data_IF_899117120513
#
_entry.id   IF_899117120513
#
_cell.length_a   1.000
_cell.length_b   1.000
_cell.length_c   1.000
_cell.angle_alpha   90.00
_cell.angle_beta   90.00
_cell.angle_gamma   90.00
#
_symmetry.space_group_name_H-M   'P 1'
#
loop_
_entity.id
_entity.type
_entity.pdbx_description
1 polymer ?
#
# COMPACT_ATOMS: atom_id res chain seq x y z
N UNK A 1 9.08 23.53 10.94
CA UNK A 1 7.99 23.12 12.42
C UNK A 1 6.50 23.12 11.18
N UNK A 2 5.97 21.56 11.87
CA UNK A 2 4.69 20.92 11.48
C UNK A 2 3.56 21.30 12.83
N UNK A 3 2.26 21.54 12.58
CA UNK A 3 1.69 21.45 14.12
C UNK A 3 0.07 20.84 13.86
N UNK A 4 -0.41 20.57 14.44
CA UNK A 4 -1.69 20.27 14.64
C UNK A 4 -2.08 20.52 15.59
N UNK A 5 -3.23 20.94 16.70
CA UNK A 5 -3.81 21.39 17.75
C UNK A 5 -2.90 21.68 18.81
N UNK A 6 -2.51 20.44 20.03
CA UNK A 6 -1.60 20.54 21.02
C UNK A 6 -0.36 20.14 20.33
N UNK A 7 0.19 19.19 19.09
CA UNK A 7 1.14 18.40 18.44
C UNK A 7 1.57 19.16 17.87
N UNK A 8 3.26 18.97 18.04
CA UNK A 8 4.19 19.66 17.02
C UNK A 8 5.09 18.83 16.90
N UNK A 9 5.53 19.17 14.68
CA UNK A 9 7.08 17.71 14.77
C UNK A 9 7.85 18.70 14.60
N UNK A 10 8.91 18.68 15.52
CA UNK A 10 10.48 19.38 15.70
C UNK A 10 11.20 18.49 15.33
N UNK A 11 12.80 19.10 15.25
CA UNK A 11 13.92 18.08 15.36
C UNK A 11 14.56 19.32 16.00
N UNK A 12 15.00 19.00 17.17
CA UNK A 12 15.95 19.59 18.00
C UNK A 12 17.01 19.02 18.40
N UNK A 13 17.76 19.52 18.93
CA UNK A 13 18.85 18.69 19.93
C UNK A 13 18.76 17.92 21.11
N UNK A 14 17.32 18.46 21.60
CA UNK A 14 16.70 17.66 22.62
C UNK A 14 15.67 16.43 22.32
N UNK A 15 15.06 16.81 21.19
CA UNK A 15 14.12 15.96 20.63
C UNK A 15 13.91 16.01 19.33
N UNK A 16 13.63 14.77 18.59
CA UNK A 16 13.20 14.45 17.35
C UNK A 16 11.82 13.43 17.51
N UNK A 17 11.18 14.45 16.47
CA UNK A 17 9.82 13.62 16.12
C UNK A 17 9.49 14.43 15.03
N UNK A 18 10.23 13.79 13.55
CA UNK A 18 9.89 14.14 12.40
C UNK A 18 8.73 13.47 11.94
N UNK A 19 8.10 14.53 11.28
CA UNK A 19 7.03 13.83 10.42
C UNK A 19 7.61 13.62 8.81
N UNK A 20 7.06 12.33 8.67
CA UNK A 20 7.23 11.53 7.20
C UNK A 20 6.44 11.33 6.52
N UNK A 21 6.75 10.54 5.30
CA UNK A 21 5.38 10.15 4.26
C UNK A 21 4.52 10.76 4.31
N UNK A 22 4.50 12.36 4.17
CA UNK A 22 2.97 13.30 4.29
C UNK A 22 2.58 13.10 2.79
N UNK A 23 0.86 12.62 2.80
CA UNK A 23 0.52 12.65 1.58
C UNK A 23 -0.91 13.30 1.72
N UNK A 24 -1.71 14.55 0.92
CA UNK A 24 -2.56 14.73 0.54
C UNK A 24 -2.92 15.20 -0.76
N UNK A 25 -3.96 15.05 -1.16
CA UNK A 25 -4.80 15.58 -1.86
C UNK A 25 -5.84 16.35 -2.47
N UNK A 26 -6.38 17.42 -3.26
CA UNK A 26 -7.08 17.84 -3.55
C UNK A 26 -8.04 17.29 -4.95
N UNK A 27 -9.23 16.51 -4.67
CA UNK A 27 -10.26 15.95 -6.08
C UNK A 27 -10.99 17.00 -6.43
N UNK A 28 -11.43 17.30 -7.49
CA UNK A 28 -12.85 17.75 -7.92
C UNK A 28 -13.86 16.72 -8.26
N UNK A 29 -15.06 16.73 -7.67
CA UNK A 29 -15.93 15.70 -8.61
C UNK A 29 -16.77 16.61 -9.79
N UNK A 30 -16.55 14.89 -11.31
CA UNK A 30 -17.07 15.90 -11.79
C UNK A 30 -18.13 14.53 -12.54
N UNK A 31 -19.51 14.32 -12.73
CA UNK A 31 -20.20 14.21 -13.53
C UNK A 31 -20.12 13.77 -14.68
N UNK A 32 -19.66 13.09 -15.59
CA UNK A 32 -19.72 12.90 -16.63
C UNK A 32 -21.10 12.17 -17.05
N UNK A 33 -21.99 13.34 -17.91
CA UNK A 33 -23.68 12.95 -18.52
C UNK A 33 -23.08 12.00 -19.84
N UNK A 34 -23.69 10.63 -19.56
CA UNK A 34 -23.94 9.87 -20.47
C UNK A 34 -24.93 10.24 -21.48
N UNK A 35 -25.03 11.34 -22.08
CA UNK A 35 -26.25 11.57 -22.80
C UNK A 35 -25.45 11.46 -24.73
N UNK A 36 -26.69 10.81 -25.07
CA UNK A 36 -25.94 10.87 -26.58
C UNK A 36 -25.97 12.06 -27.79
N UNK A 37 -25.97 13.37 -27.32
CA UNK A 37 -25.98 14.19 -27.85
C UNK A 37 -24.29 14.86 -28.06
N UNK A 38 -24.12 15.69 -29.07
CA UNK A 38 -22.86 15.93 -29.88
C UNK A 38 -22.15 17.04 -28.58
N UNK A 39 -23.43 17.15 -27.47
CA UNK A 39 -22.06 18.34 -26.19
C UNK A 39 -22.22 17.50 -25.09
N UNK A 40 -21.27 17.27 -24.79
CA UNK A 40 -20.73 16.88 -23.56
C UNK A 40 -20.45 18.13 -22.75
N UNK A 41 -21.30 17.97 -21.71
CA UNK A 41 -21.30 18.96 -20.79
C UNK A 41 -21.16 18.71 -19.66
N UNK A 42 -19.56 18.96 -18.91
CA UNK A 42 -18.94 18.45 -17.52
C UNK A 42 -20.18 19.28 -16.56
N UNK A 43 -20.56 18.87 -15.87
CA UNK A 43 -21.44 19.45 -14.69
C UNK A 43 -20.16 19.57 -13.76
N UNK A 44 -19.70 20.75 -12.85
CA UNK A 44 -18.67 20.56 -11.64
C UNK A 44 -19.94 20.31 -10.48
N UNK A 45 -19.67 19.49 -10.16
CA UNK A 45 -21.02 18.57 -9.09
C UNK A 45 -20.31 19.01 -7.11
N UNK A 46 -19.10 19.61 -7.04
CA UNK A 46 -18.22 19.35 -5.95
C UNK A 46 -16.72 18.98 -5.70
N UNK A 47 -16.04 18.99 -5.01
CA UNK A 47 -15.00 18.54 -4.32
C UNK A 47 -14.63 17.70 -3.10
N UNK A 48 -14.30 16.26 -3.30
CA UNK A 48 -14.29 15.24 -2.47
C UNK A 48 -13.39 15.95 -1.33
N UNK A 49 -13.97 15.61 0.40
CA UNK A 49 -12.84 15.66 1.28
C UNK A 49 -11.70 15.67 1.36
N UNK A 50 -11.31 16.57 1.44
CA UNK A 50 -9.58 16.62 2.06
C UNK A 50 -9.05 15.48 2.32
N UNK A 51 -8.48 14.27 2.16
CA UNK A 51 -7.97 13.78 3.05
C UNK A 51 -5.75 13.65 3.36
N UNK A 52 -5.68 13.87 4.45
CA UNK A 52 -4.53 13.91 4.71
C UNK A 52 -4.10 12.81 5.76
N UNK A 53 -2.44 11.88 5.03
CA UNK A 53 -1.97 11.11 6.40
C UNK A 53 -0.77 11.39 5.96
N UNK A 54 -0.14 10.97 7.06
CA UNK A 54 1.52 10.84 7.47
C UNK A 54 1.96 9.57 8.66
N UNK A 55 3.34 10.09 8.46
CA UNK A 55 3.77 8.75 9.56
C UNK A 55 4.98 9.84 10.40
N UNK A 56 4.79 9.06 11.70
CA UNK A 56 6.27 9.98 12.74
C UNK A 56 6.82 8.47 13.16
N UNK A 57 7.99 8.30 13.73
CA UNK A 57 9.04 7.60 14.33
C UNK A 57 9.14 8.34 15.05
N UNK A 58 8.98 7.60 16.74
CA UNK A 58 8.86 7.89 17.86
C UNK A 58 10.04 7.03 18.40
N UNK A 59 11.03 7.53 18.99
CA UNK A 59 12.71 6.79 19.43
C UNK A 59 12.51 7.23 20.96
N UNK A 60 12.89 6.95 22.09
CA UNK A 60 13.00 7.26 23.46
C UNK A 60 14.48 7.36 23.50
N UNK A 61 15.18 6.57 22.85
CA UNK A 61 16.78 7.60 22.58
C UNK A 61 17.26 9.13 22.12
N UNK A 62 15.41 9.26 21.54
CA UNK A 62 15.74 10.97 20.93
C UNK A 62 14.69 11.89 21.65
N UNK A 63 14.70 11.23 23.27
CA UNK A 63 14.32 12.12 24.20
C UNK A 63 12.72 12.41 23.87
N UNK A 64 11.80 11.03 23.62
CA UNK A 64 10.15 11.04 23.80
C UNK A 64 9.98 10.07 24.34
N UNK A 65 9.44 10.17 25.27
CA UNK A 65 8.57 9.00 25.96
C UNK A 65 7.65 8.66 25.06
N UNK A 66 7.77 7.43 24.54
CA UNK A 66 7.45 6.69 23.74
C UNK A 66 5.95 6.31 23.33
N UNK A 67 5.43 5.75 25.42
CA UNK A 67 4.55 5.46 25.30
C UNK A 67 3.47 6.50 26.04
N UNK A 68 3.71 7.43 26.63
CA UNK A 68 3.11 8.82 27.13
C UNK A 68 2.56 9.47 25.73
N UNK A 69 3.64 9.60 24.39
CA UNK A 69 3.48 9.94 22.85
C UNK A 69 2.14 9.34 22.66
N UNK A 70 1.77 8.00 23.00
CA UNK A 70 1.14 7.05 22.11
C UNK A 70 0.08 7.55 22.68
N UNK A 71 -0.11 7.44 23.99
CA UNK A 71 -1.79 7.99 24.87
C UNK A 71 -2.14 9.34 24.43
N UNK A 72 -1.03 10.29 24.35
CA UNK A 72 -1.52 11.47 24.39
C UNK A 72 -2.63 11.69 22.44
N UNK A 73 -1.50 11.09 21.67
CA UNK A 73 -2.62 10.96 20.68
C UNK A 73 -3.85 9.70 20.62
N UNK A 74 -3.68 8.95 21.16
CA UNK A 74 -5.25 8.22 21.75
C UNK A 74 -6.47 9.35 21.81
N UNK A 75 -6.23 9.79 23.24
CA UNK A 75 -7.18 11.33 23.35
C UNK A 75 -7.42 12.49 22.48
N UNK A 76 -6.50 12.48 21.17
CA UNK A 76 -6.90 12.95 20.34
C UNK A 76 -7.32 12.69 19.23
N UNK A 77 -7.67 11.11 19.12
CA UNK A 77 -9.13 10.47 17.92
C UNK A 77 -10.07 11.18 17.73
N UNK A 78 -10.69 11.30 16.91
CA UNK A 78 -11.88 12.37 16.28
C UNK A 78 -12.09 13.59 16.86
N UNK A 79 -10.72 14.43 17.56
CA UNK A 79 -11.02 15.94 17.53
C UNK A 79 -10.83 16.34 16.38
N UNK A 80 -10.73 17.68 15.94
CA UNK A 80 -10.40 18.65 15.02
C UNK A 80 -9.79 19.56 15.34
N UNK A 81 -9.26 20.04 14.48
CA UNK A 81 -7.92 21.07 14.37
C UNK A 81 -7.35 21.72 12.86
N UNK A 82 -6.85 22.56 13.05
CA UNK A 82 -6.32 23.11 11.73
C UNK A 82 -4.61 22.43 11.46
N UNK A 83 -4.41 22.11 10.43
CA UNK A 83 -3.32 21.50 9.89
C UNK A 83 -1.96 22.54 9.86
N UNK A 84 -0.84 23.08 10.07
CA UNK A 84 -0.31 23.89 9.48
C UNK A 84 1.25 23.17 9.49
N UNK A 85 1.70 23.29 8.53
CA UNK A 85 3.26 23.30 7.57
C UNK A 85 4.29 24.50 7.34
N UNK A 86 5.47 24.54 7.94
CA UNK A 86 5.97 25.72 7.75
C UNK A 86 5.39 27.40 8.35
N UNK A 87 4.76 26.92 9.34
CA UNK A 87 3.93 27.78 9.63
C UNK A 87 2.46 28.68 8.67
N UNK A 88 2.22 28.10 7.11
CA UNK A 88 1.20 28.17 6.47
C UNK A 88 0.26 27.00 7.28
N UNK A 89 -1.28 27.21 6.54
CA UNK A 89 -2.44 26.57 6.87
C UNK A 89 -2.24 25.59 5.63
N UNK A 90 -2.18 24.09 5.85
CA UNK A 90 -2.24 22.92 5.02
C UNK A 90 -3.71 22.55 4.89
N UNK A 91 -4.60 23.22 4.26
CA UNK A 91 -6.19 22.70 3.98
C UNK A 91 -7.46 23.19 4.58
N UNK A 92 -7.96 22.37 4.55
CA UNK A 92 -9.23 22.76 5.67
C UNK A 92 -9.42 22.42 6.81
N UNK A 93 -10.38 22.55 7.85
CA UNK A 93 -9.78 21.77 9.12
C UNK A 93 -10.24 20.35 9.16
N UNK A 94 -9.24 20.04 9.86
CA UNK A 94 -9.54 18.54 9.64
C UNK A 94 -9.43 17.76 11.44
N UNK A 95 -9.92 16.63 11.03
CA UNK A 95 -10.55 16.10 12.19
C UNK A 95 -9.69 14.48 12.14
N UNK A 96 -8.95 14.03 13.48
CA UNK A 96 -7.93 12.70 13.29
C UNK A 96 -8.80 11.43 13.36
N UNK A 97 -9.19 11.07 12.16
CA UNK A 97 -9.65 9.62 12.08
C UNK A 97 -9.44 8.78 12.56
N UNK A 98 -7.68 8.34 12.50
CA UNK A 98 -7.11 6.97 12.86
C UNK A 98 -5.82 7.36 13.19
N UNK A 99 -5.29 6.32 14.56
CA UNK A 99 -4.29 6.53 14.98
C UNK A 99 -3.73 5.19 14.76
N UNK A 100 -2.56 4.43 14.04
CA UNK A 100 -2.36 3.27 14.12
C UNK A 100 -0.69 3.30 14.75
N UNK A 101 -0.69 2.27 15.47
CA UNK A 101 0.77 1.73 15.84
C UNK A 101 1.71 0.71 15.30
N UNK A 102 2.62 0.87 14.97
CA UNK A 102 3.25 -0.19 13.99
C UNK A 102 4.63 -0.59 14.49
N UNK A 103 5.38 -1.15 13.66
CA UNK A 103 7.02 -1.38 14.19
C UNK A 103 7.47 -0.84 15.51
N UNK A 104 7.03 -1.68 16.57
CA UNK A 104 7.33 -1.54 17.51
C UNK A 104 8.49 -2.27 18.40
N UNK A 105 9.56 -1.99 19.27
CA UNK A 105 10.52 -2.44 19.63
C UNK A 105 10.14 -2.18 21.25
N UNK A 106 10.51 -3.08 22.19
CA UNK A 106 10.21 -3.24 23.70
C UNK A 106 11.81 -3.71 24.00
N UNK A 107 12.20 -3.05 25.16
CA UNK A 107 13.17 -3.49 26.03
C UNK A 107 12.87 -4.83 26.78
N UNK A 108 13.87 -5.64 27.56
CA UNK A 108 13.71 -6.47 28.10
C UNK A 108 12.68 -6.21 29.29
N UNK A 109 11.98 -5.34 30.03
CA UNK A 109 11.27 -4.57 30.74
C UNK A 109 9.87 -4.47 30.57
N UNK A 110 9.83 -4.87 28.86
CA UNK A 110 8.55 -4.62 28.43
C UNK A 110 8.30 -2.98 27.82
N UNK A 111 9.01 -1.93 28.00
CA UNK A 111 8.70 -0.19 27.46
C UNK A 111 8.93 -0.91 26.42
N UNK A 112 7.78 0.11 25.54
CA UNK A 112 8.19 0.30 24.23
C UNK A 112 9.45 1.52 24.12
N UNK A 113 10.49 1.08 23.79
CA UNK A 113 11.54 2.06 23.03
C UNK A 113 11.95 3.10 21.61
N UNK A 114 10.63 2.29 20.54
CA UNK A 114 10.76 2.69 19.28
C UNK A 114 9.21 1.96 18.61
N UNK A 115 8.60 3.35 18.16
CA UNK A 115 7.40 2.98 17.57
C UNK A 115 7.26 3.98 15.90
N UNK A 116 6.50 3.30 15.18
CA UNK A 116 5.78 4.34 13.92
C UNK A 116 4.98 4.46 14.13
N UNK A 117 4.00 5.47 14.24
CA UNK A 117 2.53 6.13 14.39
C UNK A 117 2.15 6.48 12.80
N UNK A 118 1.48 6.00 12.42
CA UNK A 118 0.93 6.25 10.89
C UNK A 118 -0.68 7.07 11.37
N UNK A 119 -0.84 8.13 10.43
CA UNK A 119 -2.42 9.22 10.73
C UNK A 119 -2.88 9.25 9.34
N UNK A 120 -4.38 9.15 10.21
CA UNK A 120 -5.46 9.00 9.04
C UNK A 120 -6.13 10.46 9.42
N UNK A 121 -6.16 11.59 8.71
CA UNK A 121 -7.21 12.65 8.80
C UNK A 121 -7.92 12.89 7.44
N UNK A 122 -8.95 13.67 7.84
CA UNK A 122 -10.49 13.77 6.94
C UNK A 122 -10.78 14.98 6.95
N UNK A 123 -11.18 15.86 5.88
CA UNK A 123 -11.49 17.32 6.16
C UNK A 123 -12.67 17.25 7.58
N UNK A 124 -13.00 18.15 7.93
CA UNK A 124 -14.01 17.95 8.95
C UNK A 124 -15.20 18.57 8.42
N UNK A 125 -16.45 17.54 8.28
CA UNK A 125 -17.51 17.95 7.86
C UNK A 125 -18.88 18.13 9.31
N UNK A 126 -19.53 18.93 9.69
CA UNK A 126 -20.26 19.22 10.08
C UNK A 126 -21.33 17.74 10.11
N UNK A 127 -21.42 18.01 9.38
CA UNK A 127 -22.77 17.31 8.76
C UNK A 127 -22.96 15.79 8.56
N UNK A 128 -21.45 14.95 8.25
CA UNK A 128 -21.14 13.77 7.97
C UNK A 128 -20.02 13.56 9.67
N UNK A 129 -20.26 13.76 10.58
CA UNK A 129 -19.66 13.73 11.82
C UNK A 129 -20.37 12.37 12.51
N UNK A 130 -21.46 11.43 12.04
CA UNK A 130 -21.63 10.52 12.58
C UNK A 130 -20.94 8.89 11.33
N UNK A 131 -19.89 9.13 11.59
CA UNK A 131 -18.96 7.72 10.87
C UNK A 131 -18.45 6.67 11.71
N UNK A 132 -19.21 5.64 12.17
CA UNK A 132 -19.25 4.52 13.16
C UNK A 132 -17.31 4.12 12.93
N UNK A 133 -16.31 4.45 13.85
CA UNK A 133 -15.38 4.14 13.80
C UNK A 133 -14.88 2.56 12.91
N UNK A 134 -14.92 2.20 12.07
CA UNK A 134 -14.61 0.91 11.57
C UNK A 134 -13.29 0.26 12.11
N UNK A 135 -13.00 -0.23 13.60
CA UNK A 135 -12.40 -1.14 13.83
C UNK A 135 -11.41 -2.12 12.62
N UNK A 136 -11.19 -1.98 11.75
CA UNK A 136 -10.75 -3.09 10.98
C UNK A 136 -9.69 -3.06 11.56
N UNK A 137 -9.58 -4.59 12.25
CA UNK A 137 -8.18 -5.18 12.33
C UNK A 137 -6.86 -4.48 11.78
N UNK A 138 -6.34 -4.30 12.70
CA UNK A 138 -4.67 -3.72 12.48
C UNK A 138 -3.58 -4.84 11.12
N UNK A 139 -4.33 -4.53 10.15
CA UNK A 139 -3.00 -4.68 9.01
C UNK A 139 -1.56 -4.79 9.24
N UNK A 140 -0.88 -4.52 10.43
CA UNK A 140 0.27 -4.35 10.99
C UNK A 140 1.18 -5.06 9.52
N UNK A 141 1.69 -3.91 8.58
CA UNK A 141 3.04 -4.61 7.52
C UNK A 141 3.96 -3.84 8.68
N UNK A 142 4.59 -4.65 8.78
CA UNK A 142 6.10 -3.64 8.94
C UNK A 142 7.05 -3.96 8.04
N UNK A 143 7.47 -2.34 8.40
CA UNK A 143 8.11 -1.82 7.51
C UNK A 143 9.36 -2.02 7.89
N UNK A 144 10.13 -2.97 7.09
CA UNK A 144 11.59 -3.44 7.02
C UNK A 144 12.23 -1.99 6.60
N UNK A 145 12.73 -1.41 6.26
CA UNK A 145 13.86 -0.62 6.24
C UNK A 145 15.19 -1.63 5.59
N UNK A 146 14.97 -2.05 4.61
CA UNK A 146 15.93 -2.35 3.15
C UNK A 146 15.36 -1.45 2.06
N UNK A 147 16.71 -0.51 1.70
CA UNK A 147 16.35 0.02 0.39
C UNK A 147 17.22 -1.28 -0.80
N UNK A 148 15.57 -1.39 -1.38
CA UNK A 148 15.60 -1.71 -2.78
C UNK A 148 14.85 -1.39 -3.48
N UNK A 149 15.20 -0.41 -4.60
CA UNK A 149 14.54 0.40 -5.86
C UNK A 149 13.46 -0.73 -5.99
N UNK A 150 12.19 -0.47 -5.91
CA UNK A 150 10.86 -1.56 -6.39
C UNK A 150 10.66 -0.27 -7.65
N UNK A 151 10.70 -0.50 -8.64
CA UNK A 151 9.89 0.02 -10.19
C UNK A 151 8.47 -0.27 -9.87
N UNK A 152 7.55 0.53 -10.04
CA UNK A 152 6.44 1.07 -9.47
C UNK A 152 5.15 -0.18 -10.18
N UNK A 153 4.31 -0.98 -9.32
CA UNK A 153 3.24 -2.11 -9.29
C UNK A 153 2.24 -1.41 -9.83
N UNK A 154 1.99 -1.04 -11.22
CA UNK A 154 0.53 -0.48 -11.39
C UNK A 154 -0.52 -1.69 -11.06
N UNK A 155 -1.13 -1.36 -10.06
CA UNK A 155 -2.28 -1.82 -9.21
C UNK A 155 -3.71 -1.83 -10.47
N UNK A 156 -3.17 -2.44 -12.23
CA UNK A 156 -4.53 -1.99 -12.83
C UNK A 156 -4.55 -3.01 -13.38
N UNK A 157 -4.75 -4.64 -12.97
CA UNK A 157 -5.51 -5.41 -13.73
C UNK A 157 -6.51 -6.12 -12.83
N UNK A 158 -7.71 -5.43 -12.45
CA UNK A 158 -8.99 -6.18 -12.14
C UNK A 158 -9.25 -7.32 -13.35
N UNK A 159 -9.41 -8.36 -13.35
CA UNK A 159 -9.99 -9.44 -14.01
C UNK A 159 -9.70 -9.48 -15.29
N UNK A 160 -8.34 -9.84 -15.35
CA UNK A 160 -8.30 -10.98 -16.73
C UNK A 160 -8.51 -11.93 -16.64
N UNK A 161 -10.03 -13.12 -17.38
CA UNK A 161 -10.12 -13.98 -17.36
C UNK A 161 -9.17 -15.21 -17.37
N UNK A 162 -9.25 -15.96 -16.91
CA UNK A 162 -8.29 -17.36 -16.43
C UNK A 162 -8.20 -18.13 -17.87
N UNK A 163 -6.92 -17.68 -18.83
CA UNK A 163 -7.17 -18.76 -20.13
C UNK A 163 -6.56 -19.97 -19.58
N UNK A 164 -7.67 -20.93 -19.98
CA UNK A 164 -7.08 -22.08 -19.64
C UNK A 164 -6.47 -22.61 -20.82
N UNK A 165 -4.97 -23.38 -20.04
CA UNK A 165 -3.80 -23.85 -20.97
C UNK A 165 -4.57 -25.13 -21.54
N UNK A 166 -4.02 -25.15 -23.34
CA UNK A 166 -4.11 -26.81 -23.74
C UNK A 166 -3.06 -27.38 -24.30
N UNK A 167 -2.89 -28.46 -23.99
CA UNK A 167 -2.23 -29.16 -25.37
C UNK A 167 -1.61 -28.63 -26.40
N UNK A 168 -0.58 -28.19 -26.74
CA UNK A 168 -0.42 -27.29 -28.37
C UNK A 168 -0.01 -25.80 -28.38
N UNK A 169 -0.40 -25.36 -27.00
CA UNK A 169 -0.30 -24.20 -27.23
C UNK A 169 1.26 -23.95 -26.73
N UNK A 170 1.32 -22.38 -26.77
CA UNK A 170 2.86 -21.61 -26.34
C UNK A 170 2.33 -21.50 -25.38
N UNK A 171 3.73 -21.34 -24.29
CA UNK A 171 3.74 -20.75 -23.09
C UNK A 171 4.94 -20.82 -22.50
N UNK A 172 5.50 -19.85 -22.19
CA UNK A 172 6.62 -19.13 -21.74
C UNK A 172 6.94 -19.73 -19.90
N UNK A 173 7.63 -20.35 -19.22
CA UNK A 173 8.04 -19.88 -17.84
C UNK A 173 8.28 -19.31 -17.27
N UNK A 174 7.32 -18.47 -16.14
CA UNK A 174 7.93 -17.73 -15.33
C UNK A 174 8.19 -17.60 -13.92
N UNK A 175 8.28 -19.53 -13.91
CA UNK A 175 9.14 -19.74 -12.32
C UNK A 175 10.38 -19.95 -12.46
N UNK A 176 10.68 -20.27 -10.86
CA UNK A 176 12.12 -20.26 -10.72
C UNK A 176 12.87 -21.41 -10.73
N UNK A 177 11.86 -22.53 -10.85
CA UNK A 177 12.42 -24.04 -10.65
C UNK A 177 11.33 -24.71 -11.72
N UNK A 178 12.32 -25.92 -12.04
CA UNK A 178 11.41 -26.84 -12.75
C UNK A 178 10.84 -27.58 -11.71
N UNK A 179 9.60 -28.75 -12.27
CA UNK A 179 8.65 -29.31 -11.15
C UNK A 179 9.60 -30.79 -10.58
N UNK A 180 10.76 -31.08 -11.48
CA UNK A 180 12.37 -31.15 -11.07
C UNK A 180 13.12 -30.52 -9.71
N UNK A 181 12.89 -30.03 -9.42
CA UNK A 181 13.07 -29.12 -8.58
C UNK A 181 14.64 -28.60 -8.75
N UNK A 182 15.28 -28.81 -10.22
CA UNK A 182 16.51 -27.98 -10.91
C UNK A 182 15.86 -26.66 -11.28
N UNK A 183 17.08 -25.60 -11.51
CA UNK A 183 17.14 -24.34 -11.45
C UNK A 183 16.37 -23.95 -13.02
N UNK A 184 15.46 -22.99 -13.35
CA UNK A 184 15.39 -22.87 -14.85
C UNK A 184 16.10 -22.17 -15.54
N UNK A 185 16.77 -22.41 -16.02
CA UNK A 185 17.67 -21.80 -17.26
C UNK A 185 17.17 -20.17 -18.25
N UNK A 186 18.03 -19.10 -17.49
CA UNK A 186 17.56 -18.19 -18.28
C UNK A 186 17.08 -18.15 -19.97
N UNK A 187 18.06 -18.54 -20.77
CA UNK A 187 17.19 -19.01 -22.45
C UNK A 187 15.91 -19.66 -21.96
N UNK A 188 15.68 -20.47 -21.61
CA UNK A 188 14.43 -21.27 -21.28
C UNK A 188 12.88 -20.07 -20.85
N UNK A 189 13.41 -18.89 -19.75
CA UNK A 189 12.32 -18.12 -19.61
C UNK A 189 11.76 -16.74 -20.48
N UNK A 190 13.38 -17.14 -21.71
CA UNK A 190 13.42 -15.75 -22.68
C UNK A 190 12.55 -16.43 -23.89
N UNK A 191 12.61 -17.54 -24.27
CA UNK A 191 11.79 -18.30 -25.40
C UNK A 191 9.99 -18.98 -24.88
N UNK A 192 9.37 -18.76 -25.98
CA UNK A 192 8.56 -20.02 -26.09
C UNK A 192 8.48 -21.15 -26.21
N UNK A 193 7.62 -21.86 -25.38
CA UNK A 193 8.04 -23.54 -26.00
C UNK A 193 6.50 -24.30 -25.67
N UNK A 194 6.10 -25.33 -26.60
CA UNK A 194 5.10 -25.59 -27.36
C UNK A 194 4.82 -26.67 -25.42
N UNK A 195 3.49 -26.24 -25.50
CA UNK A 195 2.97 -27.56 -24.36
C UNK A 195 2.80 -28.97 -25.36
N UNK A 196 3.61 -29.94 -24.65
CA UNK A 196 2.76 -31.25 -24.96
C UNK A 196 2.25 -32.17 -23.89
N UNK A 197 2.21 -32.04 -22.56
CA UNK A 197 1.26 -32.82 -22.24
C UNK A 197 0.82 -31.78 -20.73
N UNK A 198 -0.39 -31.78 -20.00
CA UNK A 198 -0.89 -31.23 -19.41
C UNK A 198 -1.40 -32.74 -17.78
N UNK A 199 -0.90 -32.16 -16.56
CA UNK A 199 -0.92 -33.05 -15.35
C UNK A 199 -1.50 -32.26 -14.62
N UNK A 200 -3.02 -31.64 -14.21
CA UNK A 200 -3.66 -30.53 -13.99
C UNK A 200 -3.97 -31.54 -12.19
N UNK A 201 -3.90 -32.27 -12.16
CA UNK A 201 -4.17 -33.21 -10.45
C UNK A 201 -2.37 -32.81 -9.90
N UNK A 202 -1.59 -32.83 -10.78
CA UNK A 202 -0.62 -32.36 -10.04
C UNK A 202 0.01 -31.24 -10.32
N UNK A 203 -0.35 -30.25 -10.83
CA UNK A 203 -0.12 -28.81 -11.38
C UNK A 203 0.96 -29.06 -12.19
N UNK A 204 1.09 -29.47 -12.91
CA UNK A 204 2.25 -29.81 -14.06
C UNK A 204 1.94 -29.94 -15.33
N UNK A 205 2.85 -29.03 -16.02
CA UNK A 205 2.59 -29.19 -17.41
C UNK A 205 4.22 -29.49 -18.33
N UNK A 206 4.47 -30.14 -19.44
CA UNK A 206 5.56 -30.83 -20.27
C UNK A 206 5.16 -29.69 -21.10
N UNK A 207 6.68 -29.59 -21.24
CA UNK A 207 7.37 -27.96 -22.55
C UNK A 207 8.45 -29.21 -23.65
N UNK A 208 7.79 -29.11 -25.05
CA UNK A 208 8.63 -29.27 -25.59
C UNK A 208 9.06 -30.64 -25.79
N UNK A 209 8.51 -31.81 -25.57
CA UNK A 209 8.73 -33.45 -25.97
C UNK A 209 7.70 -33.41 -27.14
N UNK A 210 8.71 -33.98 -27.96
CA UNK A 210 9.88 -34.03 -27.98
C UNK A 210 11.79 -33.08 -28.09
N UNK A 211 11.40 -32.77 -29.11
CA UNK A 211 12.56 -32.07 -29.96
C UNK A 211 12.73 -30.47 -29.30
N UNK A 212 12.45 -30.06 -27.85
CA UNK A 212 12.41 -29.07 -27.11
C UNK A 212 13.13 -29.46 -25.63
N UNK A 213 12.56 -28.77 -24.76
CA UNK A 213 13.18 -28.57 -23.12
C UNK A 213 12.57 -30.32 -22.45
N UNK A 214 11.81 -30.86 -23.44
CA UNK A 214 11.54 -31.60 -22.51
C UNK A 214 11.47 -31.84 -21.26
N UNK A 215 10.89 -30.49 -20.50
CA UNK A 215 10.97 -30.46 -18.83
C UNK A 215 9.85 -30.00 -18.25
N UNK A 216 9.36 -31.10 -17.30
CA UNK A 216 7.88 -30.32 -16.73
C UNK A 216 8.44 -29.15 -15.37
N UNK A 217 7.52 -28.04 -16.03
CA UNK A 217 7.39 -26.66 -15.04
C UNK A 217 5.85 -26.71 -14.21
N UNK A 218 5.61 -25.58 -13.65
CA UNK A 218 4.48 -25.84 -12.40
C UNK A 218 3.07 -24.99 -13.22
N UNK A 219 1.87 -25.66 -13.42
CA UNK A 219 0.89 -24.81 -14.65
C UNK A 219 0.45 -23.51 -13.84
N UNK A 220 0.90 -23.33 -12.86
CA UNK A 220 0.56 -22.00 -12.22
C UNK A 220 1.95 -21.21 -12.49
N UNK A 221 2.57 -21.16 -13.14
CA UNK A 221 4.15 -20.42 -13.23
C UNK A 221 3.88 -20.15 -14.84
N UNK A 222 3.20 -20.53 -15.27
CA UNK A 222 3.47 -20.20 -16.92
C UNK A 222 2.45 -19.27 -17.62
N UNK A 223 2.71 -18.97 -18.47
CA UNK A 223 2.25 -17.71 -19.28
C UNK A 223 2.04 -17.92 -20.69
N UNK A 224 0.63 -18.33 -21.05
CA UNK A 224 0.03 -18.01 -22.33
C UNK A 224 1.00 -17.05 -23.02
N UNK A 225 1.54 -17.17 -24.58
CA UNK A 225 1.79 -16.57 -25.72
C UNK A 225 1.84 -16.16 -26.35
#
# INVERSE_FOLDING_TARGET
>A
MAKWGPKTWAVSSQKVVALQDLSFSYSQVADNNTSTEEKKTTNERGTELFPLSFTTTLHSGAGVDVRAEIESWKALVTKVNYFYLGGRQLGPKLQLRKVSVGSVKTDDSGRIRLATLSFEFKEYDPDTTSVKVNTSALKVKASKTTKAQKKKTNTAVKKAAKKTIKVGDYVKPTGKKYATDQTIPAWVKQRSHKVSQIKESQNRVLLGHPNGINSWVYLSEVTLV
#
